data_IF_509845672846
#
_entry.id   IF_509845672846
#
_cell.length_a   1.000
_cell.length_b   1.000
_cell.length_c   1.000
_cell.angle_alpha   90.00
_cell.angle_beta   90.00
_cell.angle_gamma   90.00
#
_symmetry.space_group_name_H-M   'P 1'
#
loop_
_entity.id
_entity.type
_entity.pdbx_description
1 polymer ?
#
# COMPACT_ATOMS: atom_id res chain seq x y z
N UNK A 1 -13.54 42.93 -66.09
CA UNK A 1 -13.48 41.46 -66.03
C UNK A 1 -12.19 40.73 -66.20
N UNK A 2 -10.87 40.70 -66.23
CA UNK A 2 -9.91 40.08 -65.77
C UNK A 2 -8.78 40.14 -64.74
N UNK A 3 -9.44 41.95 -64.18
CA UNK A 3 -8.66 42.63 -63.04
C UNK A 3 -9.43 42.13 -62.08
N UNK A 4 -10.63 42.02 -61.86
CA UNK A 4 -11.60 41.82 -60.98
C UNK A 4 -11.18 40.09 -60.66
N UNK A 5 -11.33 39.47 -61.80
CA UNK A 5 -11.29 38.10 -61.68
C UNK A 5 -9.45 37.28 -61.05
N UNK A 6 -8.55 38.43 -61.04
CA UNK A 6 -7.61 38.03 -60.34
C UNK A 6 -7.56 38.74 -58.67
N UNK A 7 -8.14 39.78 -58.53
CA UNK A 7 -8.76 40.29 -57.50
C UNK A 7 -9.70 39.20 -56.62
N UNK A 8 -10.47 38.68 -57.27
CA UNK A 8 -11.47 37.86 -56.30
C UNK A 8 -9.94 36.29 -56.10
N UNK A 9 -9.02 35.68 -57.08
CA UNK A 9 -8.64 35.04 -56.96
C UNK A 9 -7.17 35.14 -55.80
N UNK A 10 -6.26 36.90 -55.41
CA UNK A 10 -6.10 36.74 -54.57
C UNK A 10 -6.84 36.84 -52.96
N UNK A 11 -8.14 37.25 -52.80
CA UNK A 11 -9.02 37.24 -52.08
C UNK A 11 -9.26 35.52 -51.41
N UNK A 12 -9.57 34.91 -51.98
CA UNK A 12 -9.37 33.56 -52.05
C UNK A 12 -8.38 32.41 -51.82
N UNK A 13 -6.94 33.15 -51.82
CA UNK A 13 -5.79 32.49 -51.63
C UNK A 13 -5.49 32.89 -49.90
N UNK A 14 -5.79 34.19 -49.76
CA UNK A 14 -5.45 34.92 -48.53
C UNK A 14 -6.78 34.31 -47.65
N UNK A 15 -7.56 33.88 -47.51
CA UNK A 15 -9.06 33.26 -47.02
C UNK A 15 -7.78 31.92 -46.83
N UNK A 16 -8.18 31.28 -47.62
CA UNK A 16 -7.32 29.84 -47.81
C UNK A 16 -5.87 29.56 -46.62
N UNK A 17 -5.20 30.44 -47.28
CA UNK A 17 -4.16 30.90 -46.03
C UNK A 17 -4.37 30.80 -44.79
N UNK A 18 -5.47 32.32 -44.41
CA UNK A 18 -6.05 32.28 -43.11
C UNK A 18 -6.85 31.22 -42.33
N UNK A 19 -7.65 30.20 -43.19
CA UNK A 19 -7.66 28.66 -42.74
C UNK A 19 -6.81 28.12 -42.52
N UNK A 20 -5.68 27.86 -42.77
CA UNK A 20 -4.39 26.34 -42.71
C UNK A 20 -4.18 26.91 -41.60
N UNK A 21 -3.85 28.39 -41.24
CA UNK A 21 -2.94 28.96 -40.42
C UNK A 21 -3.88 28.41 -39.29
N UNK A 22 -4.84 29.01 -39.29
CA UNK A 22 -6.51 28.80 -37.75
C UNK A 22 -6.51 27.37 -37.32
N UNK A 23 -6.22 26.46 -38.13
CA UNK A 23 -6.11 25.02 -38.61
C UNK A 23 -5.26 24.40 -37.52
N UNK A 24 -3.76 24.57 -38.06
CA UNK A 24 -2.59 25.02 -37.68
C UNK A 24 -2.36 25.01 -36.18
N UNK A 25 -2.82 26.32 -35.67
CA UNK A 25 -2.85 26.78 -34.57
C UNK A 25 -3.40 25.78 -33.50
N UNK A 26 -4.92 25.76 -33.44
CA UNK A 26 -5.87 24.43 -33.20
C UNK A 26 -5.09 23.13 -32.83
N UNK A 27 -4.49 22.83 -34.25
CA UNK A 27 -3.90 21.31 -34.01
C UNK A 27 -3.29 21.81 -33.06
N UNK A 28 -2.26 22.53 -33.16
CA UNK A 28 -1.08 22.39 -31.72
C UNK A 28 -1.73 22.88 -30.23
N UNK A 29 -3.03 23.71 -30.11
CA UNK A 29 -3.03 23.37 -28.92
C UNK A 29 -4.07 22.26 -28.68
N UNK A 30 -4.94 21.71 -29.39
CA UNK A 30 -5.35 20.23 -29.02
C UNK A 30 -4.19 19.47 -28.37
N UNK A 31 -3.09 18.78 -29.37
CA UNK A 31 -2.10 18.02 -28.82
C UNK A 31 -1.74 18.45 -27.14
N UNK A 32 -1.21 20.41 -27.21
CA UNK A 32 -0.56 20.59 -25.84
C UNK A 32 -1.83 19.94 -24.80
N UNK A 33 -3.24 20.59 -24.67
CA UNK A 33 -3.80 20.44 -23.97
C UNK A 33 -4.20 18.75 -23.83
N UNK A 34 -3.83 18.33 -24.95
CA UNK A 34 -4.06 16.48 -24.78
C UNK A 34 -2.71 16.14 -24.06
N UNK A 35 -1.92 16.91 -24.02
CA UNK A 35 -0.53 16.33 -23.52
C UNK A 35 -0.57 16.68 -21.72
N UNK A 36 -0.94 17.84 -20.94
CA UNK A 36 -1.22 18.35 -20.08
C UNK A 36 -2.60 17.35 -19.60
N UNK A 37 -3.52 17.22 -20.29
CA UNK A 37 -4.66 16.13 -19.44
C UNK A 37 -3.84 15.00 -19.47
N UNK A 38 -3.23 14.57 -19.86
CA UNK A 38 -2.52 13.15 -20.03
C UNK A 38 -1.56 12.77 -18.40
N UNK A 39 -0.69 14.07 -18.77
CA UNK A 39 0.32 14.53 -17.45
C UNK A 39 -0.42 14.09 -16.15
N UNK A 40 -1.33 15.08 -15.70
CA UNK A 40 -2.37 15.10 -14.74
C UNK A 40 -3.01 13.78 -14.53
N UNK A 41 -3.51 12.99 -15.77
CA UNK A 41 -4.55 11.62 -15.54
C UNK A 41 -2.98 10.66 -14.97
N UNK A 42 -1.67 10.80 -15.91
CA UNK A 42 -0.63 10.00 -15.11
C UNK A 42 -0.36 10.46 -13.69
N UNK A 43 -0.32 11.64 -13.02
CA UNK A 43 0.43 11.84 -11.98
C UNK A 43 -0.97 11.48 -10.73
N UNK A 44 -2.28 11.77 -11.24
CA UNK A 44 -3.25 11.43 -10.24
C UNK A 44 -3.77 9.67 -10.33
N UNK A 45 -3.17 9.40 -11.21
CA UNK A 45 -2.84 7.49 -11.07
C UNK A 45 -1.59 7.03 -10.11
N UNK A 46 -0.18 7.52 -10.31
CA UNK A 46 0.62 7.76 -9.35
C UNK A 46 -0.28 7.90 -7.68
N UNK A 47 -0.48 8.98 -7.70
CA UNK A 47 -1.00 9.32 -5.93
C UNK A 47 -1.98 8.21 -5.59
N UNK A 48 -2.82 7.97 -6.18
CA UNK A 48 -4.02 6.90 -6.20
C UNK A 48 -3.40 5.90 -5.91
N UNK A 49 -2.49 4.87 -6.70
CA UNK A 49 -1.86 4.17 -6.27
C UNK A 49 -0.87 3.97 -4.84
N UNK A 50 0.15 4.82 -4.94
CA UNK A 50 0.66 5.63 -3.60
C UNK A 50 -0.07 5.18 -2.34
N UNK A 51 -1.10 6.18 -2.42
CA UNK A 51 -2.18 6.08 -1.75
C UNK A 51 -2.81 4.81 -0.89
N UNK A 52 -3.09 4.10 -1.91
CA UNK A 52 -3.56 2.45 -1.64
C UNK A 52 -2.78 1.71 -1.18
N UNK A 53 -1.37 1.95 -1.53
CA UNK A 53 0.13 1.09 -1.50
C UNK A 53 -0.39 1.60 0.71
N UNK A 54 -0.15 2.25 0.98
CA UNK A 54 0.27 3.52 2.17
C UNK A 54 -1.29 2.30 2.96
N UNK A 55 -2.30 2.31 2.63
CA UNK A 55 -3.52 2.11 3.18
C UNK A 55 -3.26 0.70 3.55
N UNK A 56 -2.83 -0.05 2.15
CA UNK A 56 -2.50 -1.58 2.32
C UNK A 56 -1.75 -1.82 3.66
N UNK A 57 -0.59 -1.63 3.66
CA UNK A 57 0.98 -2.01 4.64
C UNK A 57 0.05 -1.24 5.76
N UNK A 58 -0.77 -0.57 5.95
CA UNK A 58 -0.85 0.13 7.62
C UNK A 58 -1.95 -1.04 7.58
N UNK A 59 -3.09 -1.40 7.06
CA UNK A 59 -4.35 -2.53 7.22
C UNK A 59 -3.34 -3.95 7.53
N UNK A 60 -2.43 -3.96 6.73
CA UNK A 60 -2.06 -5.45 6.73
C UNK A 60 -0.54 -5.40 8.75
N UNK A 61 -0.67 -4.28 9.00
CA UNK A 61 0.45 -4.26 9.72
C UNK A 61 -0.88 -3.84 11.29
N UNK A 62 -2.50 -3.40 10.88
CA UNK A 62 -2.61 -3.63 11.96
C UNK A 62 -3.41 -4.69 12.28
N UNK A 63 -3.69 -5.65 11.04
CA UNK A 63 -4.45 -6.89 11.37
C UNK A 63 -3.32 -7.67 11.96
N UNK A 64 -2.10 -7.50 11.31
CA UNK A 64 -0.87 -8.30 12.61
C UNK A 64 -0.73 -8.27 13.58
N UNK A 65 -0.72 -7.30 13.76
CA UNK A 65 -0.75 -6.77 15.50
C UNK A 65 -1.61 -7.26 16.11
N UNK A 66 -2.91 -6.83 15.88
CA UNK A 66 -4.44 -8.30 16.34
C UNK A 66 -4.05 -9.38 16.53
N UNK A 67 -3.44 -9.87 15.51
CA UNK A 67 -3.49 -11.27 15.57
C UNK A 67 -2.49 -11.75 16.30
N UNK A 68 -1.20 -10.80 16.46
CA UNK A 68 -0.17 -11.07 17.33
C UNK A 68 -0.57 -10.93 19.16
N UNK A 69 -1.34 -9.55 19.36
CA UNK A 69 -2.31 -9.94 20.92
C UNK A 69 -2.91 -11.19 21.48
N UNK A 70 -3.63 -11.49 21.05
CA UNK A 70 -4.11 -12.98 21.34
C UNK A 70 -2.85 -14.04 21.82
N UNK A 71 -2.04 -14.02 20.98
CA UNK A 71 -0.92 -15.02 20.97
C UNK A 71 0.10 -14.63 22.47
N UNK A 72 0.67 -13.55 22.06
CA UNK A 72 1.02 -12.79 23.31
C UNK A 72 0.49 -12.62 24.85
N UNK A 73 -0.65 -11.99 25.12
CA UNK A 73 -1.79 -12.81 25.88
C UNK A 73 -1.97 -14.15 26.44
N UNK A 74 -2.02 -15.04 25.27
CA UNK A 74 -2.36 -16.64 25.83
C UNK A 74 -0.45 -17.09 26.38
N UNK A 75 0.40 -16.60 25.98
CA UNK A 75 1.79 -16.72 26.25
C UNK A 75 2.09 -16.44 27.98
N UNK A 76 1.64 -15.38 27.93
CA UNK A 76 1.61 -14.54 29.53
C UNK A 76 0.40 -15.32 30.58
N UNK A 77 -0.49 -15.80 30.02
CA UNK A 77 -1.06 -16.82 30.72
C UNK A 77 -0.28 -17.93 31.37
N UNK A 78 0.09 -18.83 30.19
CA UNK A 78 1.28 -19.95 30.30
C UNK A 78 2.12 -19.72 30.98
N UNK A 79 3.17 -18.63 30.70
CA UNK A 79 4.11 -18.19 31.65
C UNK A 79 3.29 -18.04 33.00
N UNK A 80 2.04 -17.40 33.61
CA UNK A 80 2.13 -16.89 34.89
C UNK A 80 1.27 -18.41 35.61
N UNK A 81 0.71 -19.25 34.82
CA UNK A 81 0.66 -21.02 35.32
C UNK A 81 1.36 -21.53 35.67
N UNK A 82 2.76 -21.53 35.02
CA UNK A 82 4.02 -21.99 35.15
C UNK A 82 4.56 -21.64 36.47
N UNK A 83 3.97 -20.15 36.83
CA UNK A 83 5.10 -19.55 38.04
C UNK A 83 4.12 -19.66 39.45
N UNK A 84 2.80 -19.68 39.33
CA UNK A 84 1.71 -20.09 39.93
C UNK A 84 1.35 -21.70 40.32
N UNK A 85 2.21 -22.45 40.20
CA UNK A 85 2.47 -24.04 39.99
C UNK A 85 2.43 -23.83 41.61
N UNK A 86 1.01 -25.00 42.52
CA UNK A 86 1.06 -24.81 44.05
C UNK A 86 1.96 -25.31 44.91
N UNK A 87 2.44 -25.01 45.86
CA UNK A 87 3.61 -25.51 46.95
C UNK A 87 3.42 -26.55 47.18
N UNK A 88 2.25 -27.44 47.22
CA UNK A 88 1.69 -28.64 47.70
C UNK A 88 2.08 -29.37 46.23
N UNK A 89 2.26 -28.57 45.03
CA UNK A 89 2.84 -29.86 43.92
C UNK A 89 4.03 -29.78 43.89
N UNK A 90 4.52 -28.96 44.28
CA UNK A 90 5.87 -28.34 44.63
C UNK A 90 6.76 -29.34 45.50
N UNK A 91 6.24 -29.79 46.71
CA UNK A 91 6.51 -30.34 47.70
C UNK A 91 6.55 -31.92 47.73
N UNK A 92 5.46 -32.08 46.94
CA UNK A 92 5.41 -33.33 46.04
C UNK A 92 6.07 -34.23 45.36
N UNK A 93 6.35 -33.20 44.57
CA UNK A 93 7.64 -33.48 43.31
C UNK A 93 8.85 -33.16 44.08
N UNK A 94 9.41 -32.45 45.18
CA UNK A 94 10.38 -32.30 46.13
C UNK A 94 10.62 -34.03 46.84
N UNK A 95 9.48 -34.36 47.68
CA UNK A 95 9.25 -35.89 47.92
C UNK A 95 9.17 -36.96 47.00
N UNK A 96 9.10 -37.03 45.85
CA UNK A 96 8.92 -38.39 45.21
C UNK A 96 10.88 -38.14 44.94
N UNK A 97 11.31 -37.10 44.25
CA UNK A 97 13.15 -36.85 43.90
C UNK A 97 13.87 -37.75 45.65
N UNK A 98 13.33 -37.21 47.08
CA UNK A 98 13.68 -37.75 48.34
C UNK A 98 13.37 -39.19 48.12
N UNK A 99 12.60 -39.48 47.68
CA UNK A 99 11.97 -41.09 48.25
C UNK A 99 13.01 -41.82 47.11
N UNK A 100 12.89 -42.00 45.54
CA UNK A 100 14.22 -42.19 44.90
C UNK A 100 15.25 -42.00 45.16
N UNK A 101 16.42 -40.96 45.65
CA UNK A 101 17.18 -40.86 46.33
C UNK A 101 17.47 -42.07 47.26
N UNK A 102 16.72 -42.12 48.15
CA UNK A 102 16.20 -42.77 49.82
C UNK A 102 16.43 -43.89 49.47
N UNK A 103 15.77 -44.84 48.16
CA UNK A 103 15.77 -45.78 48.05
C UNK A 103 16.67 -46.53 47.30
N UNK A 104 17.70 -45.85 46.42
CA UNK A 104 18.58 -46.03 45.73
C UNK A 104 20.17 -46.47 46.51
N UNK A 105 20.03 -45.52 48.10
CA UNK A 105 21.01 -45.20 48.80
C UNK A 105 20.74 -45.44 50.06
N UNK A 106 19.76 -46.05 50.42
CA UNK A 106 19.01 -46.69 51.99
C UNK A 106 19.21 -47.56 51.65
N UNK A 107 20.23 -48.73 51.25
CA UNK A 107 20.33 -50.09 52.45
C UNK A 107 21.22 -49.42 53.32
N UNK A 108 21.01 -49.76 54.23
CA UNK A 108 21.19 -49.91 55.55
C UNK A 108 20.00 -50.32 56.55
#
# INVERSE_FOLDING_TARGET
MALEAIGEIKKAEAKAEAIVSEATAKAKEIIKNATVEAEKQYDEILEKAKAKRMKLMQDAQTEGDKQAEPILTKGEKEVQGIYDVSGAKKDNAINLVVERIVKIHGNS
#
